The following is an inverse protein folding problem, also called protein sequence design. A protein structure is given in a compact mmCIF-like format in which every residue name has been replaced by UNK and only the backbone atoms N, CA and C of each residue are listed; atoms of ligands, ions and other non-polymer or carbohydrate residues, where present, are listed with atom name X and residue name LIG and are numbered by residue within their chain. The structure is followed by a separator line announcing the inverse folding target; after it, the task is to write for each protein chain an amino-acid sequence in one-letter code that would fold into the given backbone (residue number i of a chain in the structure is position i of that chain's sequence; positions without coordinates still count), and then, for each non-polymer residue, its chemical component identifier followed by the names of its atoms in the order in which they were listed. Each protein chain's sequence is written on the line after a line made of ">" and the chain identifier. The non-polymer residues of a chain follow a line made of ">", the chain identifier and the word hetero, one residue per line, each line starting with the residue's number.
data_IF_484422032516
#
_entry.id   IF_484422032516
#
_cell.length_a   1.000
_cell.length_b   1.000
_cell.length_c   1.000
_cell.angle_alpha   90.00
_cell.angle_beta   90.00
_cell.angle_gamma   90.00
#
_symmetry.space_group_name_H-M   'P 1'
#
loop_
_entity.id
_entity.type
_entity.pdbx_description
1 polymer ?
#
# COMPACT_ATOMS: atom_id res chain seq x y z
N UNK A 1 -36.35 14.37 2.89
CA UNK A 1 -36.71 15.70 2.25
C UNK A 1 -35.90 16.38 1.47
N UNK A 2 -36.47 17.27 0.56
CA UNK A 2 -35.56 17.78 -0.48
C UNK A 2 -34.88 18.76 0.24
N UNK A 3 -33.55 18.98 0.00
CA UNK A 3 -32.91 19.87 0.55
C UNK A 3 -33.02 21.12 -0.23
N UNK A 4 -33.91 22.31 0.47
CA UNK A 4 -33.55 23.71 0.11
C UNK A 4 -32.49 24.37 -0.13
N UNK A 5 -32.13 24.59 -1.60
CA UNK A 5 -31.34 25.39 -1.70
C UNK A 5 -30.98 27.01 -1.54
N UNK A 6 -30.44 27.60 -0.76
CA UNK A 6 -30.53 28.75 -0.51
C UNK A 6 -29.84 29.98 -1.37
N UNK A 7 -30.81 30.52 -1.77
CA UNK A 7 -31.03 31.46 -2.98
C UNK A 7 -30.06 32.39 -2.46
N UNK A 8 -29.17 32.85 -2.98
CA UNK A 8 -28.17 34.11 -3.00
C UNK A 8 -28.91 35.21 -3.35
N UNK A 9 -28.87 36.13 -2.66
CA UNK A 9 -29.57 38.03 -3.22
C UNK A 9 -27.95 38.31 -3.29
N UNK A 10 -27.68 39.43 -4.75
CA UNK A 10 -26.90 40.42 -4.95
C UNK A 10 -26.15 41.21 -3.40
N UNK A 11 -27.23 41.64 -2.72
CA UNK A 11 -26.79 41.90 -1.51
C UNK A 11 -25.56 41.24 -0.60
N UNK A 12 -26.30 39.72 -0.22
CA UNK A 12 -26.02 39.05 0.25
C UNK A 12 -24.44 38.56 -0.20
N UNK A 13 -24.56 38.40 -1.89
CA UNK A 13 -23.46 38.29 -2.35
C UNK A 13 -22.38 39.12 -2.09
N UNK A 14 -22.42 40.29 -2.13
CA UNK A 14 -21.60 41.96 -1.99
C UNK A 14 -21.21 41.72 -0.48
N UNK A 15 -22.09 41.19 0.81
CA UNK A 15 -22.00 41.16 1.82
C UNK A 15 -20.63 39.78 1.92
N UNK A 16 -20.69 39.16 1.61
CA UNK A 16 -19.74 38.26 1.28
C UNK A 16 -18.35 38.51 0.99
N UNK A 17 -18.45 39.37 -0.11
CA UNK A 17 -17.07 40.14 -0.74
C UNK A 17 -16.40 40.57 0.02
N UNK A 18 -17.00 41.79 0.81
CA UNK A 18 -16.29 42.59 1.45
C UNK A 18 -15.91 42.14 2.73
N UNK A 19 -16.36 41.18 3.22
CA UNK A 19 -15.79 40.39 4.58
C UNK A 19 -15.09 39.28 4.26
N UNK A 20 -15.48 38.85 3.57
CA UNK A 20 -13.92 37.45 3.44
C UNK A 20 -12.43 37.67 3.18
N UNK A 21 -12.09 39.41 3.17
CA UNK A 21 -10.67 39.74 3.00
C UNK A 21 -10.49 39.81 4.29
N UNK A 22 -10.91 39.91 5.36
CA UNK A 22 -10.85 40.63 6.97
C UNK A 22 -10.77 39.34 7.54
N UNK A 23 -12.18 38.71 7.47
CA UNK A 23 -12.55 37.41 8.50
C UNK A 23 -12.24 36.35 8.01
N UNK A 24 -12.33 34.77 8.77
CA UNK A 24 -12.22 33.20 8.50
C UNK A 24 -13.91 33.38 7.66
N UNK A 25 -14.22 31.98 7.06
CA UNK A 25 -15.11 31.70 6.79
C UNK A 25 -16.01 31.17 8.14
N UNK A 26 -15.32 30.99 9.29
CA UNK A 26 -15.75 30.63 9.81
C UNK A 26 -16.70 31.64 10.72
N UNK A 27 -15.90 32.41 10.86
CA UNK A 27 -16.65 34.09 11.29
C UNK A 27 -17.68 34.64 10.56
N UNK A 28 -16.98 34.90 9.52
CA UNK A 28 -17.90 35.28 8.20
C UNK A 28 -19.54 34.74 8.35
N UNK A 29 -19.23 33.14 8.42
CA UNK A 29 -20.80 32.49 8.37
C UNK A 29 -21.55 32.83 9.63
N UNK A 30 -21.03 32.87 11.08
CA UNK A 30 -21.63 33.74 12.07
C UNK A 30 -22.27 34.74 12.03
N UNK A 31 -21.40 36.19 11.25
CA UNK A 31 -21.98 37.27 11.28
C UNK A 31 -22.88 37.29 10.04
N UNK A 32 -22.71 36.29 8.97
CA UNK A 32 -23.51 36.27 7.72
C UNK A 32 -25.51 36.01 8.19
N UNK A 33 -25.11 34.89 9.37
CA UNK A 33 -26.81 33.95 9.97
C UNK A 33 -27.03 34.95 11.09
N UNK A 34 -26.31 35.54 11.74
CA UNK A 34 -26.96 36.87 12.22
C UNK A 34 -27.62 38.17 11.70
N UNK A 35 -26.86 38.46 10.52
CA UNK A 35 -27.11 39.57 9.66
C UNK A 35 -28.31 38.98 8.78
N UNK A 36 -28.85 38.02 8.24
CA UNK A 36 -29.69 37.94 7.10
C UNK A 36 -31.15 36.59 7.71
N UNK A 37 -30.40 36.52 9.50
CA UNK A 37 -31.66 35.04 9.55
C UNK A 37 -31.54 34.14 9.54
N UNK A 38 -30.10 33.29 8.17
CA UNK A 38 -30.07 32.38 7.74
C UNK A 38 -29.67 31.49 8.95
N UNK A 39 -29.51 30.24 9.00
CA UNK A 39 -28.91 28.98 9.58
C UNK A 39 -27.99 28.25 8.63
N UNK A 40 -27.23 29.01 7.93
CA UNK A 40 -25.97 28.09 6.61
C UNK A 40 -24.92 27.39 7.74
N UNK A 41 -24.44 26.42 7.27
CA UNK A 41 -23.18 26.27 7.11
C UNK A 41 -22.08 26.68 6.83
N UNK A 42 -20.85 26.51 7.35
CA UNK A 42 -19.71 26.76 7.18
C UNK A 42 -19.07 26.37 5.77
N UNK A 43 -19.54 25.14 5.34
CA UNK A 43 -19.36 24.38 4.61
C UNK A 43 -20.51 25.17 3.29
N UNK A 44 -21.49 25.37 3.31
CA UNK A 44 -22.56 26.04 2.48
C UNK A 44 -21.76 27.28 2.02
N UNK A 45 -21.76 28.25 2.97
CA UNK A 45 -21.06 29.64 2.62
C UNK A 45 -19.52 29.61 2.00
N UNK A 46 -18.50 29.07 2.26
CA UNK A 46 -17.36 28.45 1.77
C UNK A 46 -17.32 27.74 -0.34
N UNK A 47 -18.75 26.92 0.21
CA UNK A 47 -18.61 26.56 -1.42
C UNK A 47 -19.69 27.82 -1.96
N UNK A 48 -20.45 28.50 -1.55
CA UNK A 48 -20.48 29.86 -2.48
C UNK A 48 -19.59 30.82 -3.22
N UNK A 49 -18.93 30.62 -2.38
CA UNK A 49 -17.31 31.63 -2.65
C UNK A 49 -16.79 31.03 -3.92
N UNK A 50 -16.66 29.83 -3.53
CA UNK A 50 -16.36 28.92 -5.03
C UNK A 50 -16.98 29.38 -5.89
N UNK A 51 -18.38 29.18 -6.02
CA UNK A 51 -19.24 28.79 -7.22
C UNK A 51 -19.58 30.45 -7.36
N UNK A 52 -19.30 31.54 -6.89
CA UNK A 52 -19.06 32.79 -7.42
C UNK A 52 -17.72 33.63 -7.23
N UNK A 53 -16.83 32.68 -7.27
CA UNK A 53 -15.47 33.55 -7.55
C UNK A 53 -14.59 34.45 -6.38
N UNK A 54 -15.40 34.32 -5.26
CA UNK A 54 -15.25 35.25 -4.32
C UNK A 54 -13.88 34.43 -3.22
N UNK A 55 -12.95 35.31 -3.72
CA UNK A 55 -11.54 34.71 -3.20
C UNK A 55 -11.00 35.42 -1.98
N UNK A 56 -10.61 34.96 -0.43
CA UNK A 56 -10.43 35.49 0.38
C UNK A 56 -9.26 35.94 0.38
N UNK A 57 -7.77 36.10 -0.96
CA UNK A 57 -6.94 37.05 -1.16
C UNK A 57 -5.73 35.93 -0.42
N UNK A 58 -6.42 35.47 0.70
CA UNK A 58 -5.04 34.27 1.58
C UNK A 58 -4.48 32.94 0.35
N UNK A 59 -3.35 33.00 0.04
CA UNK A 59 -2.82 31.86 -0.38
C UNK A 59 -2.26 30.41 0.25
N UNK A 60 -2.26 30.73 1.66
CA UNK A 60 -2.05 29.88 2.38
C UNK A 60 -0.39 29.32 2.56
N UNK A 61 0.40 30.13 1.51
CA UNK A 61 1.75 30.09 1.02
C UNK A 61 2.36 30.89 2.22
N UNK A 62 3.61 30.48 2.80
CA UNK A 62 4.68 31.18 2.97
C UNK A 62 5.20 32.22 1.89
N UNK A 63 5.05 33.77 3.02
CA UNK A 63 5.47 34.80 2.16
C UNK A 63 7.09 34.90 1.34
N UNK A 64 6.72 34.83 0.58
CA UNK A 64 8.43 35.37 -0.28
C UNK A 64 9.46 35.99 0.26
N UNK A 65 10.39 35.03 0.73
CA UNK A 65 11.85 35.44 1.56
C UNK A 65 11.40 35.31 3.06
N UNK A 66 10.39 34.38 2.90
CA UNK A 66 10.31 33.82 4.68
C UNK A 66 11.52 32.84 5.33
N UNK A 67 12.07 33.30 6.19
CA UNK A 67 13.02 32.52 6.54
C UNK A 67 12.57 31.34 8.04
N UNK A 68 12.41 29.91 7.40
CA UNK A 68 11.77 29.34 8.47
C UNK A 68 13.37 29.64 9.56
N UNK A 69 12.39 29.30 11.26
CA UNK A 69 13.27 29.42 12.40
C UNK A 69 14.24 28.64 12.80
N UNK A 70 14.83 27.39 11.91
CA UNK A 70 15.83 26.59 11.76
C UNK A 70 16.89 26.67 10.50
N UNK A 71 16.60 27.32 9.61
CA UNK A 71 17.55 28.04 8.66
C UNK A 71 18.82 28.30 9.54
N UNK A 72 20.03 27.07 9.01
CA UNK A 72 21.03 26.87 9.29
C UNK A 72 21.34 26.13 10.62
N UNK A 73 19.96 26.01 11.38
CA UNK A 73 20.28 24.64 12.75
C UNK A 73 20.25 23.25 11.72
N UNK A 74 21.39 22.54 11.35
CA UNK A 74 21.28 21.80 10.66
C UNK A 74 21.96 20.78 11.63
N UNK A 75 21.32 19.56 12.22
CA UNK A 75 21.67 18.59 13.21
C UNK A 75 21.16 19.23 14.60
N UNK A 76 19.97 20.46 14.55
CA UNK A 76 19.95 20.52 15.88
C UNK A 76 18.80 19.60 16.57
N UNK A 77 19.24 19.43 17.76
CA UNK A 77 18.56 18.21 18.89
C UNK A 77 17.92 19.05 20.09
N UNK A 78 16.20 19.07 19.88
CA UNK A 78 15.95 19.80 21.35
C UNK A 78 16.75 18.85 22.46
N UNK A 79 16.79 20.19 23.52
CA UNK A 79 17.00 19.55 25.28
C UNK A 79 16.20 19.04 25.29
N UNK A 80 16.31 17.52 25.98
CA UNK A 80 15.87 16.73 26.29
C UNK A 80 15.83 15.35 25.25
N UNK A 81 15.60 15.35 24.66
CA UNK A 81 15.50 15.03 23.10
C UNK A 81 16.66 13.60 23.27
N UNK A 82 17.57 13.77 23.46
CA UNK A 82 18.84 12.66 24.34
C UNK A 82 17.99 11.62 24.96
N UNK A 83 17.26 11.96 25.79
CA UNK A 83 16.42 10.49 26.70
C UNK A 83 15.63 9.78 25.42
N UNK A 84 15.25 10.03 24.64
CA UNK A 84 14.36 9.43 23.82
C UNK A 84 15.41 9.03 22.81
N UNK A 85 16.38 9.47 21.98
CA UNK A 85 17.15 8.86 21.20
C UNK A 85 17.72 7.38 21.50
N UNK A 86 17.42 6.46 20.34
CA UNK A 86 17.76 5.10 20.29
C UNK A 86 19.57 5.10 20.73
N UNK A 87 20.01 4.49 21.82
CA UNK A 87 21.38 4.01 22.17
C UNK A 87 21.91 3.03 20.73
N UNK A 88 23.59 3.42 21.12
CA UNK A 88 23.90 2.09 20.11
C UNK A 88 23.88 1.05 20.63
N UNK A 89 23.70 0.06 19.24
CA UNK A 89 23.31 -1.23 19.91
C UNK A 89 21.39 -1.90 20.00
N UNK A 90 20.63 -0.64 20.75
CA UNK A 90 19.08 -1.27 20.82
C UNK A 90 18.54 -1.54 19.54
N UNK A 91 17.96 -3.35 20.35
CA UNK A 91 17.36 -4.07 19.27
C UNK A 91 16.37 -3.48 19.54
N UNK A 92 15.41 -3.99 18.15
CA UNK A 92 13.65 -3.66 18.17
C UNK A 92 13.15 -4.97 18.81
N UNK A 93 12.06 -4.19 19.67
CA UNK A 93 11.61 -5.46 20.54
C UNK A 93 10.80 -6.66 19.32
N UNK A 94 10.89 -6.16 17.90
CA UNK A 94 10.85 -7.77 17.29
C UNK A 94 11.50 -8.15 16.84
N UNK A 95 13.02 -8.26 17.51
CA UNK A 95 14.25 -8.57 16.47
C UNK A 95 14.26 -10.32 17.47
N UNK A 96 14.99 -11.06 16.38
CA UNK A 96 15.01 -12.66 16.76
C UNK A 96 16.28 -12.78 16.40
N UNK A 97 16.57 -13.86 16.84
CA UNK A 97 18.29 -14.87 16.35
C UNK A 97 17.85 -15.15 15.08
N UNK A 98 19.42 -14.62 13.99
CA UNK A 98 19.37 -15.82 12.92
C UNK A 98 18.91 -17.31 12.95
N UNK A 99 18.18 -17.86 12.24
CA UNK A 99 17.59 -19.51 12.42
C UNK A 99 16.54 -19.32 12.92
N UNK A 100 15.58 -17.99 13.80
CA UNK A 100 14.45 -17.99 13.98
C UNK A 100 13.56 -18.32 12.82
N UNK A 101 12.16 -19.01 13.29
CA UNK A 101 11.11 -19.51 12.43
C UNK A 101 10.04 -18.57 12.51
N UNK A 102 9.26 -18.35 11.58
CA UNK A 102 8.01 -17.43 11.71
C UNK A 102 6.91 -17.95 10.67
N UNK A 103 5.91 -17.80 10.71
CA UNK A 103 4.10 -17.97 9.80
C UNK A 103 4.15 -16.97 8.90
N UNK A 104 4.22 -16.91 7.59
CA UNK A 104 3.71 -15.79 6.65
C UNK A 104 2.11 -15.61 7.41
N UNK A 105 1.60 -14.50 6.87
CA UNK A 105 -0.07 -14.36 6.73
C UNK A 105 -0.54 -15.74 5.90
N UNK A 106 0.26 -16.11 4.67
CA UNK A 106 -0.52 -17.35 3.96
C UNK A 106 0.03 -18.36 4.43
N UNK A 107 0.72 -18.71 5.65
CA UNK A 107 0.73 -19.77 6.05
C UNK A 107 2.14 -20.56 5.92
N UNK A 108 2.65 -19.67 5.34
CA UNK A 108 4.43 -20.28 5.26
C UNK A 108 5.10 -19.80 5.98
N UNK A 109 5.96 -20.70 6.05
CA UNK A 109 7.33 -20.63 7.14
C UNK A 109 8.28 -20.15 6.25
N UNK A 110 8.52 -18.96 7.06
CA UNK A 110 9.79 -18.24 7.15
C UNK A 110 11.25 -18.35 7.79
N UNK A 111 12.15 -18.53 7.54
CA UNK A 111 13.46 -18.78 8.44
C UNK A 111 14.54 -17.56 8.29
N UNK A 112 14.68 -16.57 9.09
CA UNK A 112 15.67 -16.09 9.39
C UNK A 112 17.29 -16.12 8.72
N UNK A 113 17.57 -15.75 7.66
CA UNK A 113 18.76 -16.31 7.15
C UNK A 113 20.18 -14.81 7.25
N UNK A 114 19.84 -13.79 7.78
CA UNK A 114 20.67 -12.81 8.42
C UNK A 114 20.32 -11.57 9.00
N UNK A 115 21.02 -10.59 9.52
CA UNK A 115 20.57 -9.59 10.35
C UNK A 115 20.59 -8.74 9.03
N UNK A 116 20.09 -7.43 9.24
CA UNK A 116 18.73 -6.81 10.43
C UNK A 116 17.49 -7.96 10.27
N UNK A 117 17.31 -8.28 9.11
CA UNK A 117 15.94 -8.65 8.70
C UNK A 117 15.44 -9.11 7.09
N UNK A 118 16.77 -10.29 6.96
CA UNK A 118 16.70 -11.00 5.87
C UNK A 118 16.11 -12.61 6.25
N UNK A 119 15.15 -12.60 5.52
CA UNK A 119 14.34 -13.73 6.10
C UNK A 119 14.30 -14.38 4.43
N UNK A 120 14.29 -16.06 4.80
CA UNK A 120 14.30 -17.00 3.53
C UNK A 120 12.67 -17.72 4.04
N UNK A 121 11.99 -18.19 2.39
CA UNK A 121 10.80 -19.00 2.87
C UNK A 121 11.68 -20.67 3.07
N UNK A 122 11.24 -21.44 4.08
CA UNK A 122 11.52 -22.64 4.78
C UNK A 122 11.29 -23.54 3.20
N UNK A 123 10.53 -23.99 2.37
CA UNK A 123 10.37 -24.48 1.49
C UNK A 123 11.50 -24.38 -0.07
N UNK A 124 11.53 -23.07 -0.17
CA UNK A 124 12.46 -22.79 -0.78
C UNK A 124 14.07 -23.25 -0.55
N UNK A 125 14.29 -22.72 0.67
CA UNK A 125 15.95 -23.02 1.16
C UNK A 125 16.11 -24.96 1.29
N UNK A 126 14.90 -25.76 1.99
CA UNK A 126 15.45 -26.92 1.15
C UNK A 126 15.24 -27.58 -0.05
N UNK A 127 13.98 -27.12 -0.79
CA UNK A 127 14.13 -27.16 -1.74
C UNK A 127 15.84 -27.10 -2.89
N UNK A 128 16.57 -25.98 -1.83
CA UNK A 128 17.95 -25.04 -2.97
C UNK A 128 19.04 -26.38 -2.35
N UNK A 129 18.59 -26.87 -0.85
CA UNK A 129 20.12 -27.66 -0.66
C UNK A 129 19.51 -28.88 -1.14
N UNK A 130 18.13 -29.45 -0.87
CA UNK A 130 18.43 -31.23 -1.80
C UNK A 130 18.69 -31.28 -3.31
N UNK A 131 18.26 -29.97 -3.83
CA UNK A 131 18.80 -30.35 -5.49
C UNK A 131 20.32 -29.41 -5.98
N UNK A 132 20.76 -28.83 -4.91
CA UNK A 132 22.52 -27.88 -5.04
C UNK A 132 22.02 -27.14 -6.07
N UNK A 133 21.36 -26.57 -5.79
CA UNK A 133 20.83 -25.01 -6.98
C UNK A 133 20.11 -24.01 -6.57
N UNK A 134 20.31 -22.90 -6.81
CA UNK A 134 19.04 -21.90 -6.35
C UNK A 134 17.81 -22.24 -7.19
N UNK A 135 17.12 -21.59 -6.79
CA UNK A 135 15.72 -21.81 -7.43
C UNK A 135 15.78 -20.44 -8.84
N UNK A 136 15.38 -21.02 -10.01
CA UNK A 136 15.72 -19.95 -11.32
C UNK A 136 14.95 -18.89 -11.25
N UNK A 137 15.27 -17.53 -11.45
CA UNK A 137 14.62 -16.97 -11.94
C UNK A 137 13.15 -17.06 -12.84
N UNK A 138 11.99 -16.51 -12.69
CA UNK A 138 10.68 -17.09 -13.05
C UNK A 138 10.33 -18.36 -12.83
N UNK A 139 10.86 -18.80 -11.55
CA UNK A 139 10.13 -19.84 -11.41
C UNK A 139 9.80 -20.40 -10.11
N UNK A 140 9.13 -21.02 -9.16
CA UNK A 140 8.51 -20.62 -7.93
C UNK A 140 8.29 -22.49 -7.44
N UNK A 141 8.74 -22.52 -6.53
CA UNK A 141 8.33 -24.19 -5.43
C UNK A 141 6.92 -24.01 -4.61
N UNK A 142 6.47 -25.26 -5.54
CA UNK A 142 5.38 -25.61 -4.35
C UNK A 142 4.91 -26.88 -3.86
N UNK A 143 3.80 -26.64 -2.78
CA UNK A 143 3.84 -28.07 -2.06
C UNK A 143 3.08 -28.89 -2.75
N UNK A 144 3.02 -30.22 -2.89
CA UNK A 144 2.27 -31.31 -4.36
C UNK A 144 1.53 -31.75 -3.62
N UNK A 145 1.05 -31.74 -2.42
CA UNK A 145 -0.03 -32.19 -1.12
C UNK A 145 -0.71 -31.30 -0.79
N UNK A 146 -0.23 -29.90 -0.86
CA UNK A 146 -1.09 -28.58 -0.71
C UNK A 146 -0.77 -28.26 0.61
N UNK A 147 0.13 -29.38 1.15
CA UNK A 147 0.48 -28.93 3.14
C UNK A 147 1.51 -28.28 3.20
N UNK A 148 1.66 -26.75 3.20
CA UNK A 148 2.42 -25.56 3.73
C UNK A 148 3.49 -26.24 4.71
N UNK A 149 3.20 -27.25 5.58
CA UNK A 149 4.25 -27.62 6.71
C UNK A 149 4.87 -28.83 6.11
N UNK A 150 4.52 -29.46 5.12
CA UNK A 150 4.96 -31.11 4.76
C UNK A 150 6.64 -30.62 3.89
N UNK A 151 7.76 -30.50 4.35
CA UNK A 151 9.18 -30.08 3.93
C UNK A 151 9.90 -31.26 3.48
N UNK A 152 9.17 -32.66 3.13
CA UNK A 152 9.69 -33.32 2.47
C UNK A 152 10.09 -32.78 1.31
N UNK A 153 11.72 -33.10 0.62
CA UNK A 153 12.06 -32.82 -0.52
C UNK A 153 11.33 -33.21 -1.63
N UNK A 154 10.61 -34.56 -1.99
CA UNK A 154 10.09 -34.99 -3.14
C UNK A 154 8.30 -34.34 -3.22
N UNK A 155 8.23 -33.78 -2.14
CA UNK A 155 6.88 -33.19 -1.95
C UNK A 155 7.12 -31.58 -2.96
N UNK A 156 8.22 -31.06 -2.97
CA UNK A 156 8.83 -29.54 -3.20
C UNK A 156 9.09 -29.48 -4.49
N UNK A 157 7.70 -29.25 -5.48
CA UNK A 157 8.41 -29.06 -6.44
C UNK A 157 8.58 -28.02 -7.61
N UNK A 158 9.41 -27.75 -8.22
CA UNK A 158 9.64 -26.50 -9.07
C UNK A 158 8.88 -26.57 -10.18
N UNK A 159 8.38 -25.07 -10.13
CA UNK A 159 7.40 -24.93 -11.39
C UNK A 159 7.98 -23.60 -11.74
N UNK A 160 7.89 -23.01 -13.32
CA UNK A 160 7.87 -22.30 -14.29
C UNK A 160 6.43 -21.14 -13.44
N UNK A 161 6.32 -19.67 -13.45
CA UNK A 161 5.23 -18.99 -13.56
C UNK A 161 4.47 -19.51 -14.40
N UNK A 162 4.54 -19.40 -15.80
CA UNK A 162 3.74 -19.79 -16.14
C UNK A 162 2.73 -21.13 -16.33
N UNK A 163 3.08 -22.33 -16.23
CA UNK A 163 3.20 -23.35 -15.51
C UNK A 163 1.94 -23.32 -14.50
N UNK A 164 2.62 -23.03 -12.95
CA UNK A 164 1.81 -22.54 -12.10
C UNK A 164 0.51 -21.51 -12.04
N UNK A 165 0.71 -20.57 -13.61
CA UNK A 165 -0.99 -19.44 -13.76
C UNK A 165 -1.72 -20.71 -14.31
N UNK A 166 -1.34 -21.74 -15.17
CA UNK A 166 -2.23 -22.82 -15.69
C UNK A 166 -2.75 -23.75 -14.75
N UNK A 167 -1.80 -24.10 -13.97
CA UNK A 167 -2.39 -25.29 -13.00
C UNK A 167 -3.39 -24.69 -11.54
N UNK A 168 -3.09 -23.59 -11.50
CA UNK A 168 -4.38 -22.38 -10.57
C UNK A 168 -5.60 -21.84 -11.29
N UNK A 169 -5.53 -22.19 -12.72
CA UNK A 169 -6.60 -21.80 -13.51
C UNK A 169 -7.53 -22.77 -14.29
N UNK A 170 -6.40 -24.48 -13.91
CA UNK A 170 -7.63 -25.08 -13.66
C UNK A 170 -7.18 -26.42 -12.70
N UNK A 171 -7.49 -25.78 -11.94
CA UNK A 171 -7.14 -26.94 -10.32
C UNK A 171 -6.23 -27.68 -10.34
N UNK A 172 -5.08 -27.56 -11.19
CA UNK A 172 -4.35 -29.01 -11.02
C UNK A 172 -3.33 -29.43 -9.97
N UNK A 173 -3.43 -27.83 -9.38
CA UNK A 173 -2.57 -28.78 -7.85
C UNK A 173 -3.76 -29.34 -7.15
N UNK A 174 -3.41 -30.84 -6.52
CA UNK A 174 -3.82 -31.56 -5.78
C UNK A 174 -3.48 -31.68 -4.31
N UNK A 175 -4.37 -33.09 -3.41
CA UNK A 175 -3.44 -33.00 -2.41
C UNK A 175 -2.61 -34.37 -2.35
N UNK A 176 -2.14 -34.16 -3.47
CA UNK A 176 -1.25 -35.53 -4.00
C UNK A 176 0.02 -35.48 -4.87
N UNK A 177 1.54 -35.18 -4.31
CA UNK A 177 2.42 -35.06 -5.22
C UNK A 177 2.33 -35.70 -6.31
N UNK A 178 2.19 -36.92 -6.52
CA UNK A 178 1.87 -36.88 -7.86
C UNK A 178 1.32 -37.00 -8.64
N UNK A 179 -0.28 -36.69 -8.26
CA UNK A 179 -0.98 -36.09 -9.21
C UNK A 179 -0.58 -34.79 -9.57
N UNK A 180 -0.19 -33.87 -8.44
CA UNK A 180 0.49 -32.52 -8.74
C UNK A 180 1.50 -32.60 -9.53
N UNK A 181 2.47 -33.28 -9.96
CA UNK A 181 3.43 -33.63 -10.77
C UNK A 181 2.81 -33.93 -11.85
N UNK A 182 1.52 -34.72 -12.09
CA UNK A 182 1.16 -34.39 -13.39
C UNK A 182 0.69 -33.52 -13.90
N UNK A 183 -0.42 -32.90 -13.09
CA UNK A 183 -0.45 -31.49 -13.31
C UNK A 183 0.45 -30.43 -13.76
N UNK A 184 1.52 -30.24 -13.60
CA UNK A 184 2.38 -29.98 -14.08
C UNK A 184 2.74 -30.20 -15.42
N UNK A 185 2.81 -30.94 -15.94
CA UNK A 185 2.93 -31.81 -18.04
C UNK A 185 1.88 -31.22 -18.29
N UNK A 186 0.39 -31.70 -17.98
CA UNK A 186 -0.81 -31.09 -18.09
C UNK A 186 -0.65 -29.31 -18.53
N UNK A 187 -0.18 -29.15 -17.55
CA UNK A 187 0.05 -27.23 -17.74
C UNK A 187 1.28 -26.75 -19.12
N UNK A 188 2.16 -27.53 -19.45
CA UNK A 188 2.89 -27.77 -20.47
C UNK A 188 1.99 -27.68 -21.44
N UNK A 189 1.32 -28.86 -21.73
CA UNK A 189 0.32 -29.11 -22.53
C UNK A 189 -0.46 -27.92 -23.31
N UNK A 190 -0.80 -27.67 -21.73
CA UNK A 190 -1.88 -26.42 -22.16
C UNK A 190 -1.18 -24.92 -22.71
N UNK A 191 -0.16 -24.67 -22.11
CA UNK A 191 0.81 -23.67 -22.77
C UNK A 191 1.18 -24.09 -23.99
N UNK A 192 1.66 -24.97 -24.31
CA UNK A 192 2.23 -25.33 -25.79
C UNK A 192 1.11 -24.80 -26.41
N UNK A 193 -0.21 -25.48 -26.34
CA UNK A 193 -1.60 -25.42 -27.27
C UNK A 193 -1.85 -23.91 -27.43
N UNK A 194 -1.74 -23.03 -25.97
CA UNK A 194 -1.63 -21.77 -26.21
C UNK A 194 -0.61 -20.95 -27.18
N UNK A 195 0.65 -21.31 -27.07
CA UNK A 195 1.49 -20.78 -27.88
C UNK A 195 1.02 -21.33 -29.45
N UNK A 196 1.05 -22.12 -29.80
CA UNK A 196 0.71 -22.72 -31.10
C UNK A 196 -0.74 -21.68 -32.00
N UNK A 197 -1.72 -21.09 -31.10
CA UNK A 197 -2.82 -20.84 -31.12
C UNK A 197 -2.21 -19.04 -31.80
N UNK A 198 -1.58 -18.80 -30.92
CA UNK A 198 -0.78 -17.11 -30.76
C UNK A 198 -0.59 -17.40 -32.68
N UNK A 199 0.48 -18.31 -32.57
CA UNK A 199 1.88 -18.56 -33.79
C UNK A 199 0.32 -18.00 -35.47
N UNK A 200 -0.75 -19.26 -34.73
CA UNK A 200 -1.62 -19.65 -36.40
C UNK A 200 -2.12 -17.74 -36.49
N UNK A 201 -2.53 -17.24 -35.18
CA UNK A 201 -3.52 -15.80 -35.58
C UNK A 201 -2.39 -14.48 -36.37
N UNK A 202 -1.40 -14.99 -36.06
CA UNK A 202 -0.02 -13.66 -36.03
C UNK A 202 0.35 -14.08 -37.82
N UNK A 203 -0.10 -15.21 -38.51
CA UNK A 203 0.64 -15.90 -39.88
C UNK A 203 -0.93 -15.26 -40.24
#
# INVERSE_FOLDING_TARGET
>A
MARKIHKYTPEQLDFIRKNIKIMTWKELTKLFNKTFGTNLSVKALAATGKRYKIKSGRTGCFPKDNIPWNKGLKGWQAPGSEQTQFKKGNLPKNWVPVGSETVDRDGYLKVKIADPNKWAYKHRFIWEKHHGRPVPPGHAVIFGDGNKRNFDPENLILVSRSQLARMNQKGLIQNDAELTKTGVIIADIYNKIGELKRKNKKR
#
